data_IF_713623591005
#
_entry.id   IF_713623591005
#
_cell.length_a   1.000
_cell.length_b   1.000
_cell.length_c   1.000
_cell.angle_alpha   90.00
_cell.angle_beta   90.00
_cell.angle_gamma   90.00
#
_symmetry.space_group_name_H-M   'P 1'
#
loop_
_entity.id
_entity.type
_entity.pdbx_description
1 polymer ?
#
# COMPACT_ATOMS: atom_id res chain seq x y z
N UNK A 1 -33.95 -0.79 37.95
CA UNK A 1 -33.75 0.42 36.85
C UNK A 1 -32.55 1.00 37.69
N UNK A 2 -31.85 0.74 37.14
CA UNK A 2 -30.35 1.39 37.67
C UNK A 2 -29.92 2.41 37.08
N UNK A 3 -29.46 3.37 37.00
CA UNK A 3 -29.13 4.51 35.97
C UNK A 3 -27.40 4.19 35.09
N UNK A 4 -28.04 4.25 33.56
CA UNK A 4 -26.73 4.37 32.48
C UNK A 4 -26.00 5.97 33.52
N UNK A 5 -25.01 6.15 33.78
CA UNK A 5 -23.97 7.11 34.11
C UNK A 5 -23.31 6.93 33.62
N UNK A 6 -22.56 6.34 33.07
CA UNK A 6 -20.86 6.34 31.94
C UNK A 6 -20.36 7.90 31.41
N UNK A 7 -20.22 8.84 32.12
CA UNK A 7 -20.17 10.27 31.53
C UNK A 7 -18.87 9.93 29.99
N UNK A 8 -19.54 10.22 29.18
CA UNK A 8 -19.06 10.47 27.89
C UNK A 8 -17.50 10.95 27.94
N UNK A 9 -16.64 10.05 27.68
CA UNK A 9 -14.83 10.79 28.25
C UNK A 9 -15.14 11.30 27.04
N UNK A 10 -14.83 13.13 27.54
CA UNK A 10 -14.41 13.79 26.17
C UNK A 10 -13.50 13.42 25.51
N UNK A 11 -13.22 13.61 24.29
CA UNK A 11 -12.15 13.45 23.41
C UNK A 11 -10.98 14.59 23.80
N UNK A 12 -9.70 14.41 23.35
CA UNK A 12 -8.60 15.31 23.96
C UNK A 12 -8.44 16.28 22.75
N UNK A 13 -8.19 17.73 23.27
CA UNK A 13 -7.43 18.82 22.18
C UNK A 13 -6.70 18.18 20.95
N UNK A 14 -7.30 18.82 20.12
CA UNK A 14 -6.43 18.77 18.76
C UNK A 14 -4.65 19.37 19.22
N UNK A 15 -3.91 18.62 18.66
CA UNK A 15 -2.60 18.95 19.23
C UNK A 15 -1.69 20.31 17.77
N UNK A 16 -0.35 19.91 17.76
CA UNK A 16 0.09 21.04 16.58
C UNK A 16 0.12 19.49 15.35
N UNK A 17 0.65 18.39 15.62
CA UNK A 17 1.03 17.91 14.83
C UNK A 17 -0.23 17.59 14.21
N UNK A 18 -1.68 17.05 14.53
CA UNK A 18 -2.72 16.93 13.78
C UNK A 18 -3.74 18.18 12.98
N UNK A 19 -3.34 19.33 13.95
CA UNK A 19 -3.80 20.21 13.12
C UNK A 19 -2.49 20.61 11.72
N UNK A 20 -1.40 20.65 11.83
CA UNK A 20 -0.61 20.27 10.90
C UNK A 20 -0.92 19.67 9.79
N UNK A 21 -1.53 18.27 10.04
CA UNK A 21 -2.00 17.22 9.12
C UNK A 21 -3.01 17.60 8.12
N UNK A 22 -4.24 18.41 9.29
CA UNK A 22 -5.10 18.82 9.36
C UNK A 22 -5.10 20.19 7.70
N UNK A 23 -4.14 20.39 8.54
CA UNK A 23 -4.07 22.21 7.17
C UNK A 23 -3.57 21.72 5.88
N UNK A 24 -2.45 20.45 5.88
CA UNK A 24 -2.08 20.26 4.75
C UNK A 24 -3.06 19.21 4.06
N UNK A 25 -3.94 18.62 4.60
CA UNK A 25 -5.29 18.23 3.60
C UNK A 25 -6.54 19.63 3.56
N UNK A 26 -6.40 20.33 3.86
CA UNK A 26 -6.81 21.43 3.45
C UNK A 26 -6.21 22.28 2.60
N UNK A 27 -4.52 21.92 2.18
CA UNK A 27 -4.28 22.10 0.81
C UNK A 27 -4.54 21.43 -0.35
N UNK A 28 -4.60 20.74 0.29
CA UNK A 28 -4.92 19.28 -1.22
C UNK A 28 -6.57 19.69 -1.43
N UNK A 29 -7.21 20.17 -0.55
CA UNK A 29 -8.70 20.78 -1.07
C UNK A 29 -8.77 21.67 -1.43
N UNK A 30 -8.08 22.95 -1.48
CA UNK A 30 -7.90 24.09 -2.11
C UNK A 30 -8.16 24.23 -3.70
N UNK A 31 -9.28 24.87 -4.64
CA UNK A 31 -9.90 24.70 -5.05
C UNK A 31 -9.26 24.22 -6.58
N UNK A 32 -9.72 23.41 -7.51
CA UNK A 32 -9.81 23.87 -8.97
C UNK A 32 -11.67 23.21 -8.64
N UNK A 33 -12.61 22.50 -7.82
CA UNK A 33 -13.32 22.05 -8.43
C UNK A 33 -14.65 22.61 -6.82
N UNK A 34 -15.40 22.34 -6.94
CA UNK A 34 -16.74 22.97 -5.82
C UNK A 34 -17.13 22.09 -4.99
N UNK A 35 -16.10 20.62 -4.84
CA UNK A 35 -16.97 19.85 -3.81
C UNK A 35 -15.35 19.33 -3.12
N UNK A 36 -15.47 19.48 -1.68
CA UNK A 36 -14.71 18.80 -0.72
C UNK A 36 -14.51 17.34 -1.21
N UNK A 37 -13.21 16.98 -1.54
CA UNK A 37 -12.58 15.57 -1.85
C UNK A 37 -13.33 14.92 -0.52
N UNK A 38 -14.22 13.79 -0.37
CA UNK A 38 -14.75 13.46 1.19
C UNK A 38 -13.56 11.99 1.38
N UNK A 39 -12.97 12.07 0.11
CA UNK A 39 -11.80 10.77 0.46
C UNK A 39 -10.65 11.19 0.88
N UNK A 40 -10.19 12.46 1.00
CA UNK A 40 -9.14 13.13 1.69
C UNK A 40 -9.04 13.12 3.56
N UNK A 41 -10.55 13.82 3.54
CA UNK A 41 -11.05 13.38 4.93
C UNK A 41 -11.20 12.02 5.36
N UNK A 42 -11.65 11.37 4.79
CA UNK A 42 -11.82 10.23 5.61
C UNK A 42 -10.49 9.24 5.58
N UNK A 43 -9.00 9.59 4.60
CA UNK A 43 -7.79 9.49 5.03
C UNK A 43 -7.21 9.75 6.41
N UNK A 44 -7.36 11.34 6.05
CA UNK A 44 -6.78 12.20 7.65
C UNK A 44 -7.29 11.37 9.13
N UNK A 45 -9.09 11.49 8.86
CA UNK A 45 -9.60 10.39 9.62
C UNK A 45 -9.19 9.12 10.04
N UNK A 46 -8.69 8.29 9.23
CA UNK A 46 -8.70 7.19 9.57
C UNK A 46 -6.62 7.26 10.47
N UNK A 47 -5.82 8.03 9.34
CA UNK A 47 -4.35 8.42 9.98
C UNK A 47 -4.78 8.59 11.44
N UNK A 48 -5.43 10.15 11.58
CA UNK A 48 -5.35 10.46 13.01
C UNK A 48 -5.99 9.68 14.06
N UNK A 49 -7.09 8.43 14.16
CA UNK A 49 -7.37 7.91 14.72
C UNK A 49 -6.15 6.71 14.89
N UNK A 50 -5.03 6.43 13.45
CA UNK A 50 -3.92 5.30 14.13
C UNK A 50 -3.30 6.03 15.11
N UNK A 51 -2.90 7.49 15.09
CA UNK A 51 -1.94 8.33 15.42
C UNK A 51 -2.37 8.53 17.12
N UNK A 52 -3.19 8.84 17.22
CA UNK A 52 -3.96 8.58 18.30
C UNK A 52 -3.52 7.40 19.30
N UNK A 53 -3.82 6.44 18.70
CA UNK A 53 -3.61 4.63 19.66
C UNK A 53 -2.08 4.50 19.81
N UNK A 54 -1.44 4.99 18.38
CA UNK A 54 -0.03 5.25 19.23
C UNK A 54 0.79 5.51 20.37
N UNK A 55 -0.30 7.00 20.33
CA UNK A 55 -0.23 7.66 21.87
C UNK A 55 -0.50 7.02 22.84
N UNK A 56 -1.14 6.52 23.06
CA UNK A 56 -2.29 5.22 24.07
C UNK A 56 -3.59 6.46 24.28
N UNK A 57 -3.96 7.04 23.23
CA UNK A 57 -5.58 7.99 23.23
C UNK A 57 -6.29 6.10 23.08
N UNK A 58 -7.36 6.77 23.94
CA UNK A 58 -8.89 5.50 24.04
C UNK A 58 -9.27 6.08 22.57
N UNK A 59 -9.07 5.67 21.20
CA UNK A 59 -9.93 6.39 20.16
C UNK A 59 -10.93 5.89 19.80
N UNK A 60 -12.05 6.07 21.00
CA UNK A 60 -13.30 5.75 20.67
C UNK A 60 -14.49 6.29 19.51
N UNK A 61 -15.50 6.04 19.22
CA UNK A 61 -15.98 5.28 17.72
C UNK A 61 -16.35 7.69 17.42
N UNK A 62 -15.71 8.20 18.33
CA UNK A 62 -15.78 9.93 18.22
C UNK A 62 -14.51 10.39 17.95
N UNK A 63 -13.31 9.79 18.17
CA UNK A 63 -12.54 10.15 17.91
C UNK A 63 -11.75 10.45 16.95
N UNK A 64 -11.71 11.58 16.17
CA UNK A 64 -10.99 12.33 15.16
C UNK A 64 -11.84 11.58 13.75
N UNK A 65 -13.08 11.67 14.05
CA UNK A 65 -13.78 10.92 12.84
C UNK A 65 -14.16 11.50 11.80
N UNK A 66 -14.70 11.26 10.86
CA UNK A 66 -15.12 12.15 9.60
C UNK A 66 -15.58 13.43 9.31
N UNK A 67 -16.70 13.38 10.48
CA UNK A 67 -17.26 14.97 10.78
C UNK A 67 -16.53 15.87 11.50
N UNK A 68 -15.68 15.49 12.69
CA UNK A 68 -14.92 15.96 13.83
C UNK A 68 -13.71 16.44 12.44
N UNK A 69 -13.09 15.49 11.67
CA UNK A 69 -11.68 16.19 10.92
C UNK A 69 -12.52 17.18 10.19
N UNK A 70 -13.60 16.80 8.95
CA UNK A 70 -14.01 17.47 8.38
C UNK A 70 -14.66 19.03 9.03
N UNK A 71 -14.45 19.31 10.13
CA UNK A 71 -14.96 20.15 10.77
C UNK A 71 -14.00 20.93 10.98
N UNK A 72 -12.94 20.71 11.15
CA UNK A 72 -11.53 21.22 11.34
C UNK A 72 -10.68 21.21 10.51
N UNK A 73 -10.97 21.04 9.02
CA UNK A 73 -10.37 21.22 7.65
C UNK A 73 -11.33 22.79 7.43
N UNK A 74 -12.69 22.36 7.48
CA UNK A 74 -13.55 23.34 7.15
C UNK A 74 -12.73 24.69 8.08
N UNK A 75 -12.44 24.90 9.46
CA UNK A 75 -12.57 25.82 10.26
C UNK A 75 -11.17 26.53 9.49
N UNK A 76 -9.94 25.67 9.62
CA UNK A 76 -8.44 25.96 8.68
C UNK A 76 -8.83 26.84 7.40
N UNK A 77 -9.78 26.45 6.68
CA UNK A 77 -10.07 26.96 5.37
C UNK A 77 -10.63 28.53 5.27
N UNK A 78 -11.28 28.54 6.73
CA UNK A 78 -12.08 30.24 7.29
C UNK A 78 -11.09 31.10 8.01
N UNK A 79 -9.87 30.58 8.65
CA UNK A 79 -8.75 31.26 8.65
C UNK A 79 -7.96 32.04 7.60
N UNK A 80 -7.67 31.30 6.61
CA UNK A 80 -6.82 31.90 5.35
C UNK A 80 -7.87 32.90 4.80
N UNK A 81 -9.35 32.89 4.76
CA UNK A 81 -10.05 33.48 3.92
C UNK A 81 -9.94 35.21 4.59
N UNK A 82 -9.32 35.23 5.88
CA UNK A 82 -8.89 36.52 6.10
C UNK A 82 -11.22 36.66 7.31
N UNK A 83 -11.36 35.78 7.35
CA UNK A 83 -12.94 35.88 7.84
C UNK A 83 -12.07 35.38 9.49
N UNK A 84 -11.83 36.17 10.33
CA UNK A 84 -11.42 36.36 11.31
C UNK A 84 -12.49 35.55 12.56
N UNK A 85 -11.03 34.67 13.28
CA UNK A 85 -12.07 33.66 14.10
C UNK A 85 -11.83 34.46 15.42
N UNK A 86 -11.95 35.58 15.61
CA UNK A 86 -12.33 36.47 16.92
C UNK A 86 -13.32 36.32 18.06
N UNK A 87 -14.38 35.25 17.30
CA UNK A 87 -15.17 34.59 18.51
C UNK A 87 -15.39 33.12 18.61
N UNK A 88 -14.02 32.65 17.93
CA UNK A 88 -14.52 31.33 17.82
C UNK A 88 -13.20 30.40 19.19
N UNK A 89 -13.59 29.93 20.35
CA UNK A 89 -12.79 29.72 21.40
C UNK A 89 -12.03 28.16 20.71
N UNK A 90 -10.55 28.68 20.51
CA UNK A 90 -9.96 27.23 19.72
C UNK A 90 -9.55 27.48 18.50
N UNK A 91 -9.25 28.75 18.27
CA UNK A 91 -8.28 28.86 16.91
C UNK A 91 -6.73 29.34 17.13
N UNK A 92 -6.45 29.54 17.83
CA UNK A 92 -5.34 30.11 18.41
C UNK A 92 -3.84 29.31 17.57
N UNK A 93 -4.04 27.54 17.48
CA UNK A 93 -3.17 26.78 17.08
C UNK A 93 -3.22 26.94 15.85
N UNK A 94 -4.17 27.00 15.39
CA UNK A 94 -4.10 26.88 13.43
C UNK A 94 -3.73 28.06 13.52
N UNK A 95 -3.97 29.63 13.89
CA UNK A 95 -2.72 30.68 13.38
C UNK A 95 -1.26 30.68 13.77
N UNK A 96 -0.93 29.77 15.00
CA UNK A 96 0.38 29.61 15.66
C UNK A 96 1.21 29.08 14.21
N UNK A 97 0.27 27.64 13.65
CA UNK A 97 0.78 26.79 13.00
C UNK A 97 1.04 27.47 11.25
N UNK A 98 -0.14 28.53 10.90
CA UNK A 98 0.17 29.29 10.21
C UNK A 98 1.15 30.39 10.19
N UNK A 99 1.25 30.90 11.28
CA UNK A 99 2.22 31.74 10.74
C UNK A 99 3.56 31.27 10.97
N UNK A 100 3.96 30.13 11.50
CA UNK A 100 5.09 29.35 11.40
C UNK A 100 5.96 29.09 10.40
N UNK A 101 4.80 28.21 9.32
CA UNK A 101 5.12 28.15 7.78
C UNK A 101 5.07 29.73 7.03
N UNK A 102 4.66 30.57 7.72
CA UNK A 102 4.79 32.19 6.70
C UNK A 102 4.05 31.48 5.90
N UNK A 103 2.78 30.89 5.60
CA UNK A 103 1.95 30.50 4.69
C UNK A 103 2.44 30.27 3.52
N UNK A 104 3.24 29.76 3.20
CA UNK A 104 3.78 28.31 2.44
C UNK A 104 3.44 27.49 2.68
N UNK A 105 2.60 27.02 1.38
CA UNK A 105 1.99 25.24 1.34
C UNK A 105 2.87 24.41 0.86
N UNK A 106 4.23 24.68 0.39
CA UNK A 106 5.25 23.63 0.08
C UNK A 106 5.81 23.52 1.92
N UNK A 107 5.92 24.06 2.54
CA UNK A 107 6.37 23.51 4.05
C UNK A 107 5.63 23.14 4.75
N UNK A 108 4.12 23.32 4.66
CA UNK A 108 3.26 22.67 5.19
C UNK A 108 3.29 20.99 4.76
N UNK A 109 3.53 21.06 3.75
CA UNK A 109 3.21 19.76 3.18
C UNK A 109 4.53 18.92 3.08
N UNK A 110 5.93 19.82 3.01
CA UNK A 110 7.13 18.64 3.62
C UNK A 110 6.72 18.54 4.79
N UNK A 111 6.95 19.38 6.09
CA UNK A 111 6.67 19.10 6.95
C UNK A 111 5.44 18.04 7.85
N UNK A 112 4.39 17.71 7.00
CA UNK A 112 3.26 17.04 7.71
C UNK A 112 3.50 15.77 6.51
N UNK A 113 4.52 15.63 5.47
CA UNK A 113 4.70 14.37 4.92
C UNK A 113 5.83 13.86 5.75
N UNK A 114 6.62 14.55 6.41
CA UNK A 114 7.89 14.17 7.23
C UNK A 114 7.31 13.93 8.61
N UNK A 115 6.39 14.57 9.03
CA UNK A 115 5.52 13.61 9.99
C UNK A 115 4.73 12.67 10.26
N UNK A 116 4.54 12.15 8.76
CA UNK A 116 3.37 11.00 8.29
C UNK A 116 4.66 9.78 8.37
N UNK A 117 5.86 10.11 8.09
CA UNK A 117 6.73 9.00 8.04
C UNK A 117 7.34 8.87 9.02
N UNK A 118 7.21 9.70 10.42
CA UNK A 118 7.53 9.53 11.49
C UNK A 118 6.45 9.19 12.54
N UNK A 119 5.29 8.88 12.20
CA UNK A 119 4.14 8.50 12.81
C UNK A 119 4.54 6.70 12.18
N UNK A 120 4.22 6.71 10.83
CA UNK A 120 4.74 5.05 10.61
C UNK A 120 5.91 4.26 11.06
N UNK A 121 6.69 5.12 11.13
CA UNK A 121 8.43 4.61 11.74
C UNK A 121 7.84 4.15 12.98
N UNK A 122 7.25 5.25 13.77
CA UNK A 122 6.96 4.88 15.48
C UNK A 122 6.14 3.60 15.31
N UNK A 123 5.06 3.38 14.20
CA UNK A 123 4.26 2.19 14.49
C UNK A 123 5.07 1.04 14.23
N UNK A 124 5.91 1.36 13.48
CA UNK A 124 6.82 0.27 13.17
C UNK A 124 7.42 -0.60 14.44
N UNK A 125 8.10 0.46 15.39
CA UNK A 125 8.76 0.22 16.39
C UNK A 125 7.66 -0.13 17.31
N UNK A 126 7.09 0.15 17.88
CA UNK A 126 6.09 -0.29 18.70
C UNK A 126 5.78 -1.78 18.63
N UNK A 127 5.47 -2.25 17.21
CA UNK A 127 5.17 -3.34 17.04
C UNK A 127 6.30 -4.33 17.24
N UNK A 128 7.66 -3.82 16.67
CA UNK A 128 8.73 -4.77 17.11
C UNK A 128 8.88 -4.98 18.62
N UNK A 129 8.51 -4.03 19.11
CA UNK A 129 9.12 -4.10 20.35
C UNK A 129 8.07 -5.12 21.43
N UNK A 130 6.90 -5.67 20.56
CA UNK A 130 5.53 -6.53 21.98
C UNK A 130 6.10 -8.16 21.25
N UNK A 131 7.21 -8.38 20.66
CA UNK A 131 7.49 -9.56 19.64
C UNK A 131 8.54 -10.55 20.20
N UNK A 132 9.21 -10.49 21.64
CA UNK A 132 10.19 -11.07 22.40
C UNK A 132 9.88 -12.54 23.09
N UNK A 133 10.09 -13.77 22.21
CA UNK A 133 9.85 -15.08 22.52
C UNK A 133 10.44 -15.75 21.44
N UNK A 134 10.60 -17.18 22.14
CA UNK A 134 11.43 -18.07 21.14
C UNK A 134 10.39 -18.62 20.11
N UNK A 135 11.57 -19.40 19.00
CA UNK A 135 10.85 -19.49 17.75
C UNK A 135 11.17 -21.02 17.06
N UNK A 136 10.36 -21.19 16.45
CA UNK A 136 10.09 -22.49 14.87
C UNK A 136 8.84 -22.27 14.62
N UNK A 137 8.62 -21.88 13.01
CA UNK A 137 9.02 -22.47 12.15
C UNK A 137 9.94 -21.46 10.97
N UNK A 138 10.43 -21.96 9.56
CA UNK A 138 11.55 -20.63 9.21
C UNK A 138 11.23 -19.58 8.97
N UNK A 139 11.63 -18.90 9.52
CA UNK A 139 11.76 -17.28 10.23
C UNK A 139 11.34 -16.00 8.91
N UNK A 140 10.84 -16.21 7.67
CA UNK A 140 11.30 -15.01 6.53
C UNK A 140 9.37 -14.74 6.23
N UNK A 141 9.28 -15.48 6.50
CA UNK A 141 7.67 -14.74 5.79
C UNK A 141 6.11 -14.97 7.17
N UNK A 142 6.48 -15.33 8.58
CA UNK A 142 4.91 -15.34 9.21
C UNK A 142 4.87 -14.03 10.10
N UNK A 143 4.70 -12.56 9.02
CA UNK A 143 3.94 -12.03 9.79
C UNK A 143 2.48 -11.76 9.60
N UNK A 144 1.64 -11.92 9.98
CA UNK A 144 0.30 -11.62 10.32
C UNK A 144 -0.25 -10.32 9.90
N UNK A 145 0.28 -9.92 8.81
CA UNK A 145 0.27 -8.31 8.49
C UNK A 145 -1.27 -8.37 7.43
N UNK A 146 -2.39 -7.75 7.79
CA UNK A 146 -3.91 -8.02 7.31
C UNK A 146 -4.01 -7.29 5.74
N UNK A 147 -2.56 -7.01 5.34
CA UNK A 147 -2.81 -6.94 3.98
C UNK A 147 -1.77 -5.89 3.47
N UNK A 148 -1.20 -6.51 1.88
CA UNK A 148 0.19 -6.01 1.29
C UNK A 148 -0.42 -5.43 0.22
N UNK A 149 -1.75 -5.49 -0.08
CA UNK A 149 -2.23 -4.23 -1.30
C UNK A 149 -1.96 -2.86 -0.94
N UNK A 150 -1.51 -2.06 -2.53
CA UNK A 150 -1.32 -0.73 -2.20
C UNK A 150 -2.99 -0.15 -1.73
N UNK A 151 -3.02 0.96 -0.88
CA UNK A 151 -4.00 1.42 -0.78
C UNK A 151 -4.95 2.03 -2.06
N UNK A 152 -6.16 1.85 -1.84
CA UNK A 152 -6.81 2.04 -3.02
C UNK A 152 -6.78 3.73 -3.02
N UNK A 153 -6.33 4.29 -3.88
CA UNK A 153 -6.00 5.79 -4.68
C UNK A 153 -6.93 6.09 -5.82
N UNK A 154 -8.08 7.04 -5.34
CA UNK A 154 -9.10 8.07 -6.25
C UNK A 154 -8.40 9.14 -6.51
N UNK A 155 -8.23 9.40 -7.72
CA UNK A 155 -7.88 10.71 -8.94
C UNK A 155 -7.34 10.15 -10.33
N UNK A 156 -6.80 11.16 -10.83
CA UNK A 156 -6.58 10.84 -12.43
C UNK A 156 -5.44 10.50 -12.17
N UNK A 157 -4.71 9.41 -12.56
CA UNK A 157 -3.74 8.80 -12.58
C UNK A 157 -2.78 9.13 -13.77
N UNK A 158 -2.02 9.58 -14.26
CA UNK A 158 -0.35 9.92 -15.42
C UNK A 158 0.35 9.06 -15.19
N UNK A 159 0.74 7.63 -15.65
CA UNK A 159 1.95 6.69 -15.96
C UNK A 159 2.74 7.18 -16.76
N UNK A 160 4.04 7.66 -16.77
CA UNK A 160 5.01 7.76 -17.51
C UNK A 160 5.60 6.48 -17.80
N UNK A 161 5.66 5.67 -18.97
CA UNK A 161 6.40 4.91 -19.33
C UNK A 161 7.27 5.09 -20.42
N UNK A 162 8.43 4.69 -19.50
CA UNK A 162 9.95 5.03 -20.20
C UNK A 162 10.26 3.72 -20.50
N UNK A 163 10.37 3.61 -21.79
CA UNK A 163 10.83 2.49 -22.44
C UNK A 163 12.93 1.84 -21.97
N UNK A 164 12.97 0.48 -21.27
CA UNK A 164 13.79 0.41 -20.46
C UNK A 164 14.04 -1.40 -20.84
N UNK A 165 15.29 -1.71 -20.13
CA UNK A 165 15.87 -3.15 -20.26
C UNK A 165 14.74 -4.11 -19.52
N UNK A 166 14.24 -5.17 -20.83
CA UNK A 166 12.87 -5.86 -20.34
C UNK A 166 13.72 -7.21 -20.27
N UNK A 167 12.96 -8.11 -19.47
CA UNK A 167 13.31 -9.98 -19.11
C UNK A 167 12.43 -10.48 -19.72
N UNK A 168 12.24 -11.65 -20.27
CA UNK A 168 11.70 -12.59 -20.27
C UNK A 168 12.29 -13.40 -19.05
N UNK A 169 10.95 -13.87 -18.03
CA UNK A 169 10.80 -14.69 -16.72
C UNK A 169 10.10 -15.86 -17.23
N UNK A 170 10.95 -17.23 -16.34
CA UNK A 170 10.26 -18.48 -16.15
C UNK A 170 9.83 -18.54 -14.60
N UNK A 171 8.53 -18.37 -14.06
CA UNK A 171 8.51 -18.35 -12.69
C UNK A 171 8.35 -20.31 -12.66
N UNK A 172 8.54 -21.10 -11.53
CA UNK A 172 8.14 -22.38 -10.68
C UNK A 172 6.93 -22.39 -9.95
N UNK A 173 6.05 -23.07 -9.71
CA UNK A 173 5.60 -23.38 -8.76
C UNK A 173 6.21 -24.42 -7.55
N UNK A 174 6.66 -24.24 -6.71
CA UNK A 174 7.05 -25.22 -5.58
C UNK A 174 6.18 -25.81 -4.83
N UNK A 175 6.73 -27.08 -4.61
CA UNK A 175 5.90 -27.31 -3.51
C UNK A 175 4.89 -28.24 -3.45
N UNK A 176 3.96 -28.09 -2.82
CA UNK A 176 3.00 -29.23 -2.35
C UNK A 176 2.06 -29.10 -4.03
N UNK A 177 1.88 -28.66 -4.88
CA UNK A 177 1.29 -28.47 -5.90
C UNK A 177 0.58 -29.87 -6.72
N UNK A 178 0.63 -30.66 -7.05
CA UNK A 178 -0.40 -31.77 -7.12
C UNK A 178 -1.99 -31.23 -6.73
N UNK A 179 -2.10 -31.76 -6.04
CA UNK A 179 -3.89 -31.22 -5.31
C UNK A 179 -4.44 -30.44 -6.14
N UNK A 180 -3.60 -29.02 -6.66
CA UNK A 180 -4.38 -27.59 -7.47
C UNK A 180 -4.71 -28.34 -8.70
N UNK A 181 -4.11 -29.75 -9.50
CA UNK A 181 -4.49 -29.88 -10.83
C UNK A 181 -5.16 -31.58 -11.38
N UNK A 182 -6.00 -30.96 -11.43
CA UNK A 182 -6.73 -32.96 -12.12
C UNK A 182 -5.72 -33.69 -13.11
N UNK A 183 -4.83 -33.21 -13.60
CA UNK A 183 -3.77 -33.80 -14.14
C UNK A 183 -2.73 -33.04 -14.65
N UNK A 184 -1.84 -33.26 -13.75
CA UNK A 184 0.00 -33.36 -14.10
C UNK A 184 0.28 -33.89 -14.01
N UNK A 185 1.26 -34.06 -15.17
CA UNK A 185 2.18 -35.72 -16.00
C UNK A 185 2.81 -35.49 -14.56
N UNK A 186 3.76 -36.81 -14.38
CA UNK A 186 4.53 -37.25 -13.38
C UNK A 186 5.94 -36.57 -13.89
N UNK A 187 6.94 -35.53 -13.48
CA UNK A 187 8.01 -35.48 -13.52
C UNK A 187 7.65 -33.43 -14.04
N UNK A 188 6.44 -33.22 -15.03
CA UNK A 188 6.67 -31.90 -15.19
C UNK A 188 6.08 -31.09 -13.59
N UNK A 189 6.57 -29.71 -14.03
CA UNK A 189 6.49 -28.80 -13.25
C UNK A 189 5.19 -27.81 -13.87
N UNK A 190 4.68 -27.21 -12.73
CA UNK A 190 3.49 -25.96 -13.41
C UNK A 190 4.44 -23.95 -13.12
N UNK A 191 4.54 -23.54 -14.90
CA UNK A 191 5.52 -22.89 -14.77
C UNK A 191 4.51 -22.11 -15.48
N UNK A 192 4.98 -20.44 -15.26
CA UNK A 192 4.55 -19.33 -15.79
C UNK A 192 5.74 -18.23 -16.54
N UNK A 193 4.97 -18.00 -17.56
CA UNK A 193 6.17 -17.60 -18.44
C UNK A 193 5.71 -15.85 -18.72
N UNK A 194 6.37 -15.19 -18.48
CA UNK A 194 5.77 -13.31 -18.69
C UNK A 194 7.03 -12.78 -18.84
N UNK A 195 6.99 -11.35 -19.30
CA UNK A 195 8.01 -10.03 -19.26
C UNK A 195 7.67 -9.25 -18.22
N UNK A 196 9.23 -8.50 -17.35
CA UNK A 196 9.00 -7.63 -16.56
C UNK A 196 10.38 -6.80 -17.45
N UNK A 197 10.41 -5.24 -16.63
CA UNK A 197 11.66 -5.04 -16.26
C UNK A 197 12.37 -5.08 -14.44
N UNK A 198 11.33 -5.96 -13.51
CA UNK A 198 11.42 -6.27 -11.82
C UNK A 198 10.87 -7.58 -12.11
N UNK A 199 11.80 -8.79 -12.58
CA UNK A 199 11.23 -10.06 -12.34
C UNK A 199 11.41 -10.20 -10.62
N UNK A 200 11.83 -10.12 -10.09
CA UNK A 200 11.56 -10.37 -8.33
C UNK A 200 10.57 -9.07 -7.53
N UNK A 201 10.74 -8.54 -8.52
CA UNK A 201 8.84 -7.26 -7.32
C UNK A 201 7.98 -8.18 -8.19
N UNK A 202 8.22 -8.66 -9.21
CA UNK A 202 6.58 -9.36 -10.00
C UNK A 202 6.57 -10.82 -8.77
N UNK A 203 7.83 -11.59 -8.50
CA UNK A 203 7.53 -12.69 -7.93
C UNK A 203 7.16 -12.49 -6.61
N UNK A 204 7.59 -11.44 -5.54
CA UNK A 204 6.58 -10.89 -4.68
C UNK A 204 5.26 -10.84 -4.70
N UNK A 205 5.20 -9.75 -5.63
CA UNK A 205 3.48 -9.77 -6.09
C UNK A 205 2.91 -11.00 -6.32
N UNK A 206 3.53 -11.86 -7.29
CA UNK A 206 2.65 -13.24 -7.51
C UNK A 206 2.05 -13.62 -5.56
N UNK A 207 3.52 -13.93 -5.01
CA UNK A 207 3.46 -14.80 -3.76
C UNK A 207 2.77 -13.94 -2.84
N UNK A 208 2.51 -12.36 -2.73
CA UNK A 208 1.31 -11.84 -1.69
C UNK A 208 -0.27 -12.59 -2.04
N UNK A 209 -0.23 -13.52 -2.79
CA UNK A 209 -1.28 -13.70 -3.15
C UNK A 209 -1.50 -15.36 -2.43
N UNK A 210 -0.43 -15.47 -2.02
CA UNK A 210 -0.39 -16.66 -1.30
C UNK A 210 0.07 -16.74 0.29
N UNK A 211 -1.52 -17.04 1.31
CA UNK A 211 -1.21 -17.04 2.85
C UNK A 211 -0.08 -17.87 2.88
N UNK A 212 0.87 -17.32 3.80
CA UNK A 212 2.24 -17.60 4.43
C UNK A 212 2.31 -19.45 4.58
N UNK A 213 1.25 -19.92 5.06
CA UNK A 213 1.03 -21.31 5.62
C UNK A 213 0.86 -22.06 4.66
N UNK A 214 0.59 -21.77 3.25
CA UNK A 214 0.66 -22.34 2.26
C UNK A 214 1.56 -23.33 1.88
N UNK A 215 1.74 -24.60 1.85
CA UNK A 215 2.81 -25.53 1.37
C UNK A 215 3.67 -25.36 0.04
N UNK A 216 3.10 -24.31 -0.80
CA UNK A 216 3.72 -24.00 -2.20
C UNK A 216 3.82 -22.61 -2.48
N UNK A 217 4.81 -22.38 -3.12
CA UNK A 217 4.81 -20.29 -3.64
C UNK A 217 5.63 -20.93 -5.22
N UNK A 218 5.63 -19.52 -5.50
CA UNK A 218 6.25 -19.30 -7.11
C UNK A 218 7.41 -19.26 -6.59
N UNK A 219 8.81 -19.17 -7.42
CA UNK A 219 10.08 -19.25 -7.35
C UNK A 219 10.53 -19.24 -8.85
N UNK A 220 12.06 -17.73 -8.89
CA UNK A 220 12.66 -17.86 -10.42
C UNK A 220 13.31 -18.99 -10.93
N UNK A 221 12.84 -19.12 -11.93
CA UNK A 221 13.73 -20.21 -12.47
C UNK A 221 14.47 -20.00 -13.54
N UNK A 222 14.07 -19.19 -14.17
CA UNK A 222 14.65 -18.68 -15.27
C UNK A 222 14.40 -17.35 -16.00
N UNK A 223 15.74 -16.52 -16.35
CA UNK A 223 15.21 -14.83 -17.09
C UNK A 223 16.15 -14.71 -18.24
N UNK A 224 15.93 -14.36 -19.21
CA UNK A 224 16.50 -13.64 -20.44
C UNK A 224 16.29 -12.38 -20.86
N UNK A 225 17.58 -11.58 -21.13
CA UNK A 225 17.23 -9.91 -21.07
C UNK A 225 16.96 -9.64 -22.67
N UNK A 226 16.62 -8.80 -22.72
CA UNK A 226 16.05 -8.09 -24.12
C UNK A 226 16.55 -6.62 -24.24
N UNK A 227 16.61 -5.90 -25.39
CA UNK A 227 17.15 -4.87 -25.68
C UNK A 227 15.91 -4.12 -25.62
N UNK A 228 14.61 -3.91 -25.57
CA UNK A 228 13.44 -3.34 -25.30
C UNK A 228 12.08 -4.09 -24.72
N UNK A 229 11.10 -3.50 -24.50
CA UNK A 229 10.35 -4.02 -24.12
C UNK A 229 9.61 -4.57 -25.16
N UNK A 230 9.01 -4.22 -26.41
CA UNK A 230 8.60 -5.07 -27.39
C UNK A 230 9.37 -6.04 -27.88
N UNK A 231 10.67 -6.42 -28.07
CA UNK A 231 11.31 -7.49 -28.29
C UNK A 231 11.80 -8.98 -26.98
N UNK A 232 11.34 -8.18 -25.83
CA UNK A 232 10.79 -9.16 -24.54
C UNK A 232 9.58 -9.47 -25.02
N UNK A 233 8.52 -8.62 -24.91
CA UNK A 233 6.99 -9.42 -25.56
C UNK A 233 7.14 -10.13 -26.59
N UNK A 234 7.39 -9.77 -28.08
CA UNK A 234 7.98 -10.80 -29.29
C UNK A 234 8.09 -12.30 -28.89
N UNK A 235 9.47 -12.29 -27.80
CA UNK A 235 10.23 -13.25 -27.83
C UNK A 235 9.23 -14.05 -26.50
N UNK A 236 8.77 -13.63 -25.74
CA UNK A 236 7.82 -14.43 -24.78
C UNK A 236 5.95 -15.14 -25.52
N UNK A 237 5.86 -14.03 -26.70
CA UNK A 237 4.88 -14.37 -27.38
C UNK A 237 4.86 -15.78 -27.91
N UNK A 238 6.24 -15.63 -28.84
CA UNK A 238 7.10 -16.69 -29.64
C UNK A 238 7.23 -18.08 -28.87
N UNK A 239 7.68 -18.09 -27.78
CA UNK A 239 7.83 -19.46 -26.62
C UNK A 239 6.16 -19.58 -26.31
N UNK A 240 5.64 -19.01 -25.79
CA UNK A 240 4.04 -19.51 -25.55
C UNK A 240 3.50 -20.46 -26.47
N UNK A 241 3.50 -19.58 -27.95
CA UNK A 241 2.80 -20.10 -29.05
C UNK A 241 3.95 -21.93 -29.51
N UNK A 242 5.02 -21.77 -29.13
CA UNK A 242 5.89 -22.89 -29.48
C UNK A 242 5.22 -23.76 -28.48
N UNK A 243 5.15 -23.44 -27.05
CA UNK A 243 5.14 -24.60 -25.88
C UNK A 243 3.55 -25.01 -26.35
N UNK A 244 2.60 -24.07 -26.71
CA UNK A 244 1.02 -24.59 -26.83
C UNK A 244 1.04 -25.66 -28.06
N UNK A 245 1.73 -25.15 -29.05
CA UNK A 245 1.97 -26.29 -30.26
C UNK A 245 2.37 -27.62 -29.56
N UNK A 246 3.18 -27.99 -28.71
CA UNK A 246 3.31 -28.87 -27.98
C UNK A 246 2.79 -29.09 -27.09
N UNK A 247 0.98 -28.80 -26.86
CA UNK A 247 0.22 -29.40 -25.89
C UNK A 247 0.50 -29.13 -24.04
N UNK A 248 1.72 -28.20 -24.17
CA UNK A 248 2.33 -27.48 -23.19
C UNK A 248 1.12 -26.47 -22.17
N UNK A 249 0.18 -26.26 -23.01
CA UNK A 249 -0.59 -24.98 -22.01
C UNK A 249 -1.14 -25.26 -21.18
N UNK A 250 -1.49 -24.81 -20.15
CA UNK A 250 -2.28 -24.58 -18.52
C UNK A 250 -3.25 -23.84 -18.95
N UNK A 251 -3.51 -22.77 -20.06
CA UNK A 251 -4.29 -21.84 -20.76
C UNK A 251 -3.67 -20.36 -20.07
N UNK A 252 -3.34 -19.10 -20.57
CA UNK A 252 -2.74 -18.10 -20.64
C UNK A 252 -1.34 -18.07 -20.43
N UNK A 253 -0.99 -17.36 -19.29
CA UNK A 253 0.72 -17.30 -19.23
C UNK A 253 1.16 -18.91 -18.43
N UNK A 254 0.46 -19.60 -18.18
CA UNK A 254 0.85 -20.97 -17.57
C UNK A 254 1.14 -22.25 -18.40
N UNK A 255 2.21 -22.90 -18.09
CA UNK A 255 2.82 -23.78 -19.08
C UNK A 255 2.97 -25.22 -17.93
N UNK A 256 2.81 -26.26 -18.51
CA UNK A 256 3.86 -27.50 -17.69
C UNK A 256 4.82 -28.03 -18.30
N UNK A 257 6.03 -28.51 -17.78
CA UNK A 257 7.15 -28.83 -18.42
C UNK A 257 8.08 -29.34 -18.09
N UNK A 258 9.08 -30.32 -17.98
CA UNK A 258 9.97 -30.20 -16.89
C UNK A 258 11.12 -29.46 -16.95
N UNK A 259 11.53 -29.40 -15.43
CA UNK A 259 12.58 -28.17 -15.42
C UNK A 259 13.64 -28.12 -16.02
N UNK A 260 14.14 -29.15 -16.27
CA UNK A 260 15.37 -29.03 -17.15
C UNK A 260 15.55 -28.67 -18.39
N UNK A 261 14.28 -28.40 -18.76
CA UNK A 261 13.73 -28.17 -20.30
C UNK A 261 13.82 -26.56 -20.45
N UNK A 262 13.56 -26.46 -19.69
CA UNK A 262 13.76 -24.39 -19.40
C UNK A 262 14.56 -24.36 -19.98
N UNK A 263 16.40 -24.81 -19.41
CA UNK A 263 17.61 -24.10 -19.83
C UNK A 263 17.46 -23.77 -21.51
N UNK A 264 16.96 -24.75 -22.16
CA UNK A 264 16.67 -24.52 -23.92
C UNK A 264 15.79 -23.99 -24.80
N UNK A 265 15.08 -22.83 -23.75
CA UNK A 265 13.54 -22.18 -24.04
C UNK A 265 14.27 -20.94 -24.63
N UNK A 266 15.48 -20.73 -23.98
CA UNK A 266 15.93 -19.36 -24.83
C UNK A 266 17.51 -19.40 -25.24
N UNK A 267 17.70 -20.74 -25.94
CA UNK A 267 18.99 -20.61 -26.70
C UNK A 267 18.13 -20.62 -28.39
#
# INVERSE_FOLDING_TARGET
MQPDDNPRRRNPDWTEDETLLALEAYLRLRPKSARPDLDVIIELSQFLQLYGRLRGIDAGPTFRNVDGVSRKVFKLSASERGEAPDTVRGAELERTIWIRYDGDPERVIEAAEALRLAIYDTAARQDLNAREGPIAPNAADTEDKPSRGPAPVFGERTVVIEDSDCVVYVHVLEGAVAPLFDALPDGDDVLKIGRSNAPHRRLRQLNAGFPPAMGFRWSLLAVKPFADAQSAHDAEQALLLRLYGEARSLGGEFVKAPRASVKTWFD
#
